data_IF_647660767557
#
_entry.id   IF_647660767557
#
_cell.length_a   1.000
_cell.length_b   1.000
_cell.length_c   1.000
_cell.angle_alpha   90.00
_cell.angle_beta   90.00
_cell.angle_gamma   90.00
#
_symmetry.space_group_name_H-M   'P 1'
#
loop_
_entity.id
_entity.type
_entity.pdbx_description
1 polymer ?
#
# COMPACT_ATOMS: atom_id res chain seq x y z
N UNK A 1 12.15 -10.04 5.57
CA UNK A 1 10.87 -10.34 5.29
C UNK A 1 10.95 -10.84 3.63
N UNK A 2 10.03 -11.70 3.05
CA UNK A 2 10.10 -12.06 1.50
C UNK A 2 8.63 -11.85 1.11
N UNK A 3 8.94 -11.28 0.09
CA UNK A 3 7.48 -11.32 -0.66
C UNK A 3 7.47 -12.48 -2.12
N UNK A 4 6.85 -13.26 -2.56
CA UNK A 4 6.61 -14.26 -3.26
C UNK A 4 6.02 -13.68 -4.13
N UNK A 5 6.42 -13.26 -5.30
CA UNK A 5 5.67 -12.50 -6.28
C UNK A 5 5.59 -13.45 -7.42
N UNK A 6 5.27 -14.60 -7.50
CA UNK A 6 4.93 -15.62 -8.11
C UNK A 6 3.47 -15.49 -7.72
N UNK A 7 3.32 -15.87 -6.47
CA UNK A 7 2.15 -16.05 -5.64
C UNK A 7 1.20 -14.38 -6.05
N UNK A 8 1.89 -13.16 -5.80
CA UNK A 8 1.51 -11.90 -6.16
C UNK A 8 0.59 -12.37 -7.63
N UNK A 9 1.36 -12.30 -8.56
CA UNK A 9 1.27 -12.21 -9.81
C UNK A 9 -0.64 -13.59 -10.45
N UNK A 10 0.03 -14.73 -9.73
CA UNK A 10 -0.97 -15.45 -9.75
C UNK A 10 -2.51 -15.47 -9.06
N UNK A 11 -2.36 -14.51 -7.69
CA UNK A 11 -3.55 -13.98 -7.56
C UNK A 11 -4.49 -12.74 -8.24
N UNK A 12 -3.41 -11.83 -8.87
CA UNK A 12 -3.89 -10.66 -9.60
C UNK A 12 -4.49 -11.36 -10.59
N UNK A 13 -4.11 -12.11 -11.62
CA UNK A 13 -4.59 -13.23 -12.30
C UNK A 13 -5.89 -13.34 -12.37
N UNK A 14 -5.95 -14.37 -11.09
CA UNK A 14 -7.37 -14.90 -10.62
C UNK A 14 -8.15 -12.97 -10.42
N UNK A 15 -7.80 -12.89 -9.87
CA UNK A 15 -8.44 -11.32 -9.37
C UNK A 15 -8.59 -10.64 -11.00
N UNK A 16 -8.30 -10.70 -12.39
CA UNK A 16 -8.88 -10.23 -13.55
C UNK A 16 -9.77 -10.92 -14.13
N UNK A 17 -9.72 -11.98 -13.64
CA UNK A 17 -10.90 -13.14 -14.66
C UNK A 17 -12.40 -12.36 -13.33
N UNK A 18 -12.18 -11.89 -12.59
CA UNK A 18 -13.49 -11.36 -11.71
C UNK A 18 -14.02 -10.25 -12.59
N UNK A 19 -13.03 -9.09 -12.38
CA UNK A 19 -13.44 -8.12 -12.74
C UNK A 19 -11.74 -7.04 -13.39
N UNK A 20 -12.11 -6.87 -14.31
CA UNK A 20 -11.38 -5.97 -15.41
C UNK A 20 -10.52 -4.69 -15.16
N UNK A 21 -11.66 -3.64 -14.25
CA UNK A 21 -11.64 -2.63 -13.90
C UNK A 21 -10.76 -2.16 -12.43
N UNK A 22 -10.23 -3.55 -11.81
CA UNK A 22 -9.48 -3.59 -10.52
C UNK A 22 -8.28 -3.66 -10.75
N UNK A 23 -6.97 -2.77 -10.24
CA UNK A 23 -5.27 -2.80 -10.51
C UNK A 23 -4.76 -2.89 -9.53
N UNK A 24 -3.54 -3.13 -9.21
CA UNK A 24 -2.64 -3.17 -8.24
C UNK A 24 -2.34 -1.55 -8.13
N UNK A 25 -2.78 -1.33 -6.75
CA UNK A 25 -2.58 0.09 -6.84
C UNK A 25 -1.35 0.55 -5.43
N UNK A 26 -1.24 -0.65 -4.88
CA UNK A 26 -0.12 -0.98 -3.51
C UNK A 26 0.24 -2.29 -2.90
N UNK A 27 0.15 -1.49 -1.46
CA UNK A 27 0.30 -2.78 -0.69
C UNK A 27 -0.61 -1.98 0.53
N UNK A 28 -0.52 -3.41 1.15
CA UNK A 28 -0.91 -3.02 2.88
C UNK A 28 -0.12 -3.49 4.15
N UNK A 29 -0.29 -3.43 4.92
CA UNK A 29 0.61 -4.15 6.21
C UNK A 29 -0.35 -3.53 7.10
N UNK A 30 -0.79 -4.78 8.04
CA UNK A 30 -0.91 -4.35 9.87
C UNK A 30 0.27 -3.49 10.34
N UNK A 31 -0.21 -3.12 11.25
CA UNK A 31 0.66 -1.57 12.18
C UNK A 31 0.20 -0.19 12.13
N UNK A 32 0.79 0.41 12.93
CA UNK A 32 0.22 1.53 13.10
C UNK A 32 1.23 2.69 11.99
N UNK A 33 2.32 2.06 11.92
CA UNK A 33 3.77 2.98 11.27
C UNK A 33 4.56 2.11 10.27
N UNK A 34 5.14 3.17 9.40
CA UNK A 34 6.13 2.50 8.69
C UNK A 34 7.37 1.88 9.43
N UNK A 35 7.80 0.53 8.58
CA UNK A 35 8.92 0.10 9.06
C UNK A 35 9.91 -0.15 8.28
N UNK A 36 11.26 -0.74 8.65
CA UNK A 36 12.08 -0.22 8.18
C UNK A 36 12.53 -1.45 6.57
N UNK A 37 11.38 -2.50 6.99
CA UNK A 37 10.83 -3.23 5.69
C UNK A 37 10.14 -2.77 4.65
N UNK A 38 9.54 -1.44 5.09
CA UNK A 38 8.56 -0.99 3.85
C UNK A 38 9.32 -0.56 2.80
N UNK A 39 10.82 0.26 2.68
CA UNK A 39 11.10 0.26 1.73
C UNK A 39 11.29 -0.56 0.87
N UNK A 40 11.91 -1.81 1.37
CA UNK A 40 12.14 -2.65 0.36
C UNK A 40 10.75 -3.27 -0.25
N UNK A 41 9.67 -3.95 0.34
CA UNK A 41 8.56 -3.80 -0.42
C UNK A 41 7.91 -3.15 -0.86
N UNK A 42 8.07 -1.88 -0.83
CA UNK A 42 7.94 -0.73 -1.80
C UNK A 42 8.59 -0.13 -2.93
N UNK A 43 9.63 -1.01 -3.35
CA UNK A 43 10.46 -1.07 -4.77
C UNK A 43 10.40 -2.03 -5.28
N UNK A 44 9.79 -3.27 -4.50
CA UNK A 44 8.71 -4.44 -5.23
C UNK A 44 7.83 -3.72 -6.37
N UNK A 45 7.20 -3.09 -5.60
CA UNK A 45 5.44 -2.36 -5.92
C UNK A 45 5.56 -1.44 -6.92
N UNK A 46 6.93 -0.68 -6.74
CA UNK A 46 7.39 0.47 -7.77
C UNK A 46 7.44 -0.71 -9.57
N UNK A 47 7.44 -1.70 -9.52
CA UNK A 47 7.74 -1.96 -10.52
C UNK A 47 6.20 -2.51 -11.13
N UNK A 48 5.66 -3.09 -10.07
CA UNK A 48 3.95 -3.50 -10.27
C UNK A 48 2.91 -2.44 -10.75
N UNK A 49 3.10 -1.30 -10.03
CA UNK A 49 2.12 -0.11 -10.22
C UNK A 49 2.94 1.28 -10.20
N UNK A 50 2.58 1.96 -10.88
CA UNK A 50 3.12 3.90 -11.28
C UNK A 50 2.58 4.40 -9.61
N UNK A 51 3.39 5.00 -8.89
CA UNK A 51 2.99 5.32 -7.63
C UNK A 51 2.67 5.19 -6.60
N UNK A 52 3.36 3.12 -6.23
CA UNK A 52 2.71 2.66 -5.36
C UNK A 52 1.78 3.31 -4.17
N UNK A 53 0.78 2.90 -3.74
CA UNK A 53 0.63 3.65 -1.92
C UNK A 53 0.83 2.38 -1.16
N UNK A 54 1.04 2.34 -0.03
CA UNK A 54 1.61 1.81 1.18
C UNK A 54 0.49 2.34 1.90
N UNK A 55 -0.03 1.18 2.54
CA UNK A 55 -1.23 1.21 3.80
C UNK A 55 -1.27 1.03 4.88
N UNK A 56 -0.57 1.37 5.96
CA UNK A 56 -0.92 0.82 7.23
C UNK A 56 -2.23 0.76 8.14
N UNK A 57 -2.32 -0.29 8.47
CA UNK A 57 -3.85 -0.85 9.09
C UNK A 57 -3.73 -1.29 9.98
N UNK A 58 -4.12 -0.35 11.40
CA UNK A 58 -3.77 -0.55 12.84
C UNK A 58 -5.55 -1.42 13.50
N UNK A 59 -4.50 -2.66 13.17
CA UNK A 59 -5.36 -3.68 13.84
C UNK A 59 -5.65 -4.07 15.42
N UNK A 60 -4.85 -3.35 16.23
CA UNK A 60 -4.91 -3.37 17.78
C UNK A 60 -5.95 -2.63 18.05
N UNK A 61 -6.91 -1.93 17.66
CA UNK A 61 -8.15 -1.61 17.88
C UNK A 61 -8.09 -1.07 19.75
N UNK A 62 -6.86 -0.08 19.46
CA UNK A 62 -6.73 0.67 21.10
C UNK A 62 -7.20 1.77 20.55
N UNK A 63 -8.39 2.20 21.67
CA UNK A 63 -9.07 3.51 21.37
C UNK A 63 -10.19 3.43 20.68
N UNK A 64 -10.78 2.39 20.41
CA UNK A 64 -11.90 1.22 19.44
C UNK A 64 -11.67 2.23 18.07
N UNK A 65 -11.03 2.17 17.66
CA UNK A 65 -11.13 2.59 16.13
C UNK A 65 -9.56 1.80 15.52
N UNK A 66 -9.73 1.67 14.66
CA UNK A 66 -9.10 1.08 13.64
C UNK A 66 -8.84 2.14 12.79
N UNK A 67 -7.26 2.55 12.47
CA UNK A 67 -6.69 3.55 12.05
C UNK A 67 -5.73 2.76 10.86
N UNK A 68 -6.34 3.65 9.82
CA UNK A 68 -5.97 3.82 8.35
C UNK A 68 -4.72 4.45 8.09
N UNK A 69 -3.46 4.46 8.06
CA UNK A 69 -2.53 5.56 6.79
C UNK A 69 -2.42 4.90 5.68
N UNK A 70 -2.46 6.09 4.62
CA UNK A 70 -1.49 6.20 3.50
C UNK A 70 -0.37 6.78 3.50
N UNK A 71 0.34 6.27 2.49
CA UNK A 71 1.49 6.94 2.41
C UNK A 71 1.87 6.83 0.27
N UNK A 72 2.83 7.76 0.39
CA UNK A 72 3.32 7.67 -1.52
C UNK A 72 4.83 7.77 -1.08
N UNK A 73 5.76 7.51 -1.35
CA UNK A 73 7.21 7.45 -1.61
C UNK A 73 7.43 8.52 -2.73
N UNK A 74 8.92 9.44 -2.09
CA UNK A 74 9.03 10.77 -2.85
C UNK A 74 10.77 10.38 -2.63
N UNK A 75 11.37 10.70 -3.99
CA UNK A 75 12.56 10.87 -3.50
C UNK A 75 12.35 12.04 -3.23
N UNK A 76 13.99 11.73 -1.32
CA UNK A 76 14.48 12.96 -0.67
C UNK A 76 16.09 12.70 -1.28
N UNK A 77 16.44 13.87 -1.44
CA UNK A 77 18.19 14.44 -1.12
C UNK A 77 18.73 15.43 -2.37
N UNK A 78 19.72 15.48 -2.15
CA UNK A 78 20.30 16.83 -2.86
C UNK A 78 20.77 16.29 -3.88
N UNK A 79 20.69 16.93 -5.08
CA UNK A 79 21.06 16.55 -6.31
C UNK A 79 22.35 16.21 -6.63
N UNK A 80 23.48 15.65 -7.08
CA UNK A 80 24.34 14.77 -7.02
C UNK A 80 25.23 14.48 -6.20
N UNK A 81 24.12 13.88 -5.29
CA UNK A 81 24.62 13.39 -4.33
C UNK A 81 23.74 12.01 -3.87
N UNK A 82 23.10 10.65 -3.02
CA UNK A 82 22.29 9.75 -2.61
C UNK A 82 21.27 10.08 -2.43
N UNK A 83 20.16 9.69 -3.62
CA UNK A 83 19.24 10.22 -3.23
C UNK A 83 18.37 8.83 -2.15
N UNK A 84 17.77 9.26 -1.28
CA UNK A 84 16.78 8.48 -0.39
C UNK A 84 15.18 8.58 -0.79
N UNK A 85 13.97 7.55 -0.10
CA UNK A 85 13.10 7.48 -0.13
C UNK A 85 12.51 8.07 0.85
N UNK A 86 11.68 8.95 1.33
CA UNK A 86 10.46 9.51 1.94
C UNK A 86 9.18 8.58 1.73
N UNK A 87 8.54 8.14 2.75
CA UNK A 87 7.31 8.25 2.91
C UNK A 87 6.23 9.41 3.24
N UNK A 88 5.69 9.99 2.12
CA UNK A 88 4.44 11.29 2.60
C UNK A 88 3.19 10.92 2.56
N UNK A 89 3.21 10.86 3.72
CA UNK A 89 1.72 10.81 4.57
C UNK A 89 0.94 11.64 3.27
N UNK A 90 -0.92 10.50 3.19
CA UNK A 90 -1.93 10.73 2.66
C UNK A 90 -3.05 11.36 3.65
N UNK A 91 -3.88 11.73 3.36
CA UNK A 91 -5.15 12.01 4.12
C UNK A 91 -6.12 11.12 3.35
N UNK A 92 -6.72 10.14 4.10
CA UNK A 92 -7.36 8.96 4.46
C UNK A 92 -8.91 9.11 4.12
N UNK A 93 -9.65 8.66 3.68
CA UNK A 93 -11.61 8.64 3.83
C UNK A 93 -11.97 7.67 3.70
N UNK A 94 -13.16 7.05 4.24
CA UNK A 94 -13.75 5.87 4.19
C UNK A 94 -14.54 5.98 3.01
N UNK A 95 -15.28 5.98 2.05
CA UNK A 95 -16.15 6.05 1.30
C UNK A 95 -16.41 4.59 0.85
N UNK A 96 -17.55 3.80 0.61
CA UNK A 96 -18.37 2.85 0.15
C UNK A 96 -19.32 2.81 -0.78
N UNK A 97 -19.06 1.96 -1.53
CA UNK A 97 -20.39 1.47 -2.77
C UNK A 97 -21.69 1.26 -1.90
N UNK A 98 -22.75 1.90 -3.10
CA UNK A 98 -24.39 1.73 -2.06
C UNK A 98 -24.36 0.08 -1.23
N UNK A 99 -23.92 -0.80 -2.71
CA UNK A 99 -24.03 -1.95 -2.44
C UNK A 99 -23.55 -2.48 -0.68
N UNK A 100 -22.08 -1.95 -0.49
CA UNK A 100 -21.47 -2.20 0.77
C UNK A 100 -22.01 -1.42 1.71
N UNK A 101 -22.75 -0.51 1.66
CA UNK A 101 -23.55 0.23 3.03
C UNK A 101 -24.39 -0.74 2.99
N UNK A 102 -25.06 -1.52 2.56
CA UNK A 102 -26.42 -2.28 3.21
C UNK A 102 -25.92 -3.64 3.63
N UNK A 103 -24.62 -4.27 3.64
CA UNK A 103 -23.88 -5.56 4.39
C UNK A 103 -24.13 -4.59 6.24
#
# INVERSE_FOLDING_TARGET
>A
VAVDMEFAKNMYELHKKVTSTELILGWYATGNDITEHSVLIHEYYSREANNPIHMTVDTSLQGGRMNIKAYISTAMGISGKTMGVMFTPLTVQYIHYDTERIG
#
